data_IF_758890558924
#
_entry.id   IF_758890558924
#
_cell.length_a   1.000
_cell.length_b   1.000
_cell.length_c   1.000
_cell.angle_alpha   90.00
_cell.angle_beta   90.00
_cell.angle_gamma   90.00
#
_symmetry.space_group_name_H-M   'P 1'
#
loop_
_entity.id
_entity.type
_entity.pdbx_description
1 polymer ?
#
# COMPACT_ATOMS: atom_id res chain seq x y z
N UNK A 1 -41.66 24.66 -20.37
CA UNK A 1 -40.40 24.83 -18.98
C UNK A 1 -41.43 25.26 -18.17
N UNK A 2 -41.13 24.17 -17.30
CA UNK A 2 -41.79 24.27 -15.59
C UNK A 2 -40.85 24.70 -14.65
N UNK A 3 -41.40 25.73 -13.71
CA UNK A 3 -40.29 26.34 -13.00
C UNK A 3 -40.07 25.39 -11.88
N UNK A 4 -39.07 25.30 -11.23
CA UNK A 4 -38.82 24.65 -9.98
C UNK A 4 -38.23 25.36 -8.71
N UNK A 5 -39.10 25.17 -7.73
CA UNK A 5 -39.24 25.90 -6.72
C UNK A 5 -38.30 25.90 -6.20
N UNK A 6 -37.13 26.56 -5.04
CA UNK A 6 -35.90 26.64 -4.20
C UNK A 6 -36.55 25.79 -3.01
N UNK A 7 -36.01 25.27 -2.33
CA UNK A 7 -36.42 24.53 -1.07
C UNK A 7 -35.49 24.97 -0.39
N UNK A 8 -35.90 25.39 1.16
CA UNK A 8 -35.43 26.23 1.91
C UNK A 8 -34.61 25.77 3.06
N UNK A 9 -32.78 26.07 3.25
CA UNK A 9 -32.30 26.22 4.26
C UNK A 9 -33.16 25.96 5.82
N UNK A 10 -32.57 24.70 6.62
CA UNK A 10 -32.41 24.81 8.19
C UNK A 10 -31.50 25.15 8.82
N UNK A 11 -31.31 25.76 9.65
CA UNK A 11 -30.12 26.24 10.23
C UNK A 11 -29.78 25.37 11.48
N UNK A 12 -29.09 25.69 12.63
CA UNK A 12 -29.57 25.14 13.93
C UNK A 12 -29.30 24.17 14.89
N UNK A 13 -28.76 23.90 15.61
CA UNK A 13 -27.84 24.30 16.84
C UNK A 13 -26.83 23.04 17.38
N UNK A 14 -25.73 23.35 18.10
CA UNK A 14 -25.42 23.17 18.90
C UNK A 14 -25.60 23.86 20.39
N UNK A 15 -25.19 23.47 21.65
CA UNK A 15 -24.07 22.53 22.21
C UNK A 15 -24.41 22.19 23.33
N UNK A 16 -23.80 21.37 23.96
CA UNK A 16 -23.36 20.83 25.74
C UNK A 16 -22.35 19.93 25.78
N UNK A 17 -21.56 19.98 26.61
CA UNK A 17 -20.67 20.72 28.02
C UNK A 17 -21.39 19.84 29.31
N UNK A 18 -19.74 18.57 29.34
CA UNK A 18 -19.96 18.39 30.80
C UNK A 18 -18.45 17.81 30.79
N UNK A 19 -17.39 18.71 31.13
CA UNK A 19 -16.82 18.63 32.90
C UNK A 19 -17.22 17.17 33.33
N UNK A 20 -15.75 16.46 34.27
CA UNK A 20 -14.68 17.44 34.71
C UNK A 20 -14.19 15.91 35.15
N UNK A 21 -12.81 16.08 35.68
CA UNK A 21 -12.37 15.59 36.85
C UNK A 21 -10.64 15.11 36.67
N UNK A 22 -10.37 16.09 37.82
CA UNK A 22 -9.10 16.59 38.07
C UNK A 22 -8.19 15.52 38.93
N UNK A 23 -6.64 15.37 38.83
CA UNK A 23 -6.42 14.33 39.66
C UNK A 23 -4.77 14.60 39.67
N UNK A 24 -4.35 15.65 40.47
CA UNK A 24 -3.04 15.73 40.81
C UNK A 24 -2.13 14.66 41.71
N UNK A 25 -1.03 14.22 41.62
CA UNK A 25 0.03 13.81 42.34
C UNK A 25 1.08 13.36 41.45
N UNK A 26 2.20 14.24 42.00
CA UNK A 26 3.39 13.64 42.20
C UNK A 26 4.55 12.18 41.85
N UNK A 27 5.58 12.63 41.68
CA UNK A 27 6.83 12.82 42.58
C UNK A 27 7.21 12.49 42.16
N UNK A 28 8.65 12.78 41.93
CA UNK A 28 9.88 12.10 42.08
C UNK A 28 10.50 10.99 41.51
N UNK A 29 11.09 11.10 40.18
CA UNK A 29 12.72 10.39 40.33
C UNK A 29 13.41 10.59 39.08
N UNK A 30 14.21 11.90 39.30
CA UNK A 30 15.67 12.16 38.84
C UNK A 30 16.62 11.72 38.88
N UNK A 31 16.55 10.40 38.35
CA UNK A 31 17.80 9.49 37.90
C UNK A 31 18.88 10.19 36.99
N UNK A 32 19.33 9.98 37.50
CA UNK A 32 21.32 10.16 37.19
C UNK A 32 21.37 10.07 36.04
N UNK A 33 21.89 11.33 34.99
CA UNK A 33 22.04 11.84 33.72
C UNK A 33 24.08 11.33 33.74
N UNK A 34 24.53 10.36 34.29
CA UNK A 34 25.79 10.34 33.65
C UNK A 34 26.15 9.64 33.16
N UNK A 35 27.19 10.67 32.06
CA UNK A 35 27.08 10.06 30.61
C UNK A 35 28.13 8.78 30.17
N UNK A 36 27.09 8.35 28.95
CA UNK A 36 27.79 7.65 28.25
C UNK A 36 28.05 8.73 26.92
N UNK A 37 29.20 9.34 26.24
CA UNK A 37 29.17 9.93 25.42
C UNK A 37 29.67 8.31 24.38
N UNK A 38 29.22 7.74 24.04
CA UNK A 38 29.27 7.04 22.70
C UNK A 38 28.99 7.86 21.41
N UNK A 39 29.70 8.62 21.05
CA UNK A 39 29.60 9.47 20.06
C UNK A 39 29.37 8.63 18.71
N UNK A 40 28.32 7.89 18.58
CA UNK A 40 27.77 7.52 17.00
C UNK A 40 27.68 8.99 16.16
N UNK A 41 28.84 8.66 15.01
CA UNK A 41 28.91 9.75 13.98
C UNK A 41 27.71 9.71 13.63
N UNK A 42 26.98 10.66 14.14
CA UNK A 42 25.57 11.23 13.48
C UNK A 42 25.84 11.53 11.67
N UNK A 43 25.96 10.50 11.21
CA UNK A 43 25.98 10.59 9.58
C UNK A 43 25.40 11.72 8.93
N UNK A 44 25.43 13.30 9.35
CA UNK A 44 24.95 14.12 8.93
C UNK A 44 24.41 13.90 7.09
N UNK A 45 23.73 13.91 6.42
CA UNK A 45 23.48 13.51 5.35
C UNK A 45 23.59 14.30 4.09
N UNK A 46 24.72 14.56 4.16
CA UNK A 46 25.91 15.54 3.32
C UNK A 46 25.64 15.37 1.94
N UNK A 47 25.16 16.22 1.05
CA UNK A 47 24.84 16.35 -0.29
C UNK A 47 25.05 15.58 -1.37
N UNK A 48 23.80 15.28 -1.81
CA UNK A 48 23.56 14.94 -3.46
C UNK A 48 25.06 13.73 -3.34
N UNK A 49 24.73 12.59 -2.33
CA UNK A 49 25.41 11.35 -2.47
C UNK A 49 25.27 10.61 -3.19
N UNK A 50 26.30 10.25 -4.52
CA UNK A 50 26.09 9.49 -5.32
C UNK A 50 25.36 8.37 -5.12
N UNK A 51 24.11 7.68 -5.35
CA UNK A 51 23.35 6.82 -5.16
C UNK A 51 23.69 5.50 -5.12
N UNK A 52 24.57 4.85 -5.78
CA UNK A 52 25.75 3.85 -6.13
C UNK A 52 26.39 3.64 -4.80
N UNK A 53 27.14 4.51 -4.55
CA UNK A 53 28.29 4.54 -3.32
C UNK A 53 27.18 3.94 -2.51
N UNK A 54 25.47 3.89 -2.11
CA UNK A 54 25.30 3.70 -0.85
C UNK A 54 25.40 1.49 -1.18
N UNK A 55 25.19 1.33 -2.68
CA UNK A 55 25.14 -0.28 -3.05
C UNK A 55 26.77 -0.68 -2.76
N UNK A 56 28.05 0.30 -2.09
CA UNK A 56 29.22 -0.41 -1.94
C UNK A 56 29.14 -1.33 -0.53
N UNK A 57 30.40 -2.41 -0.83
CA UNK A 57 29.76 -3.12 0.46
C UNK A 57 29.54 -4.68 0.88
N UNK A 58 29.32 -4.98 1.64
CA UNK A 58 28.44 -6.21 1.96
C UNK A 58 27.26 -6.06 1.88
N UNK A 59 26.27 -7.16 1.65
CA UNK A 59 24.96 -6.82 1.65
C UNK A 59 23.96 -6.80 2.68
N UNK A 60 24.54 -7.03 4.30
CA UNK A 60 24.22 -6.62 5.40
C UNK A 60 24.59 -5.16 5.50
N UNK A 61 25.56 -4.44 5.13
CA UNK A 61 25.89 -2.66 5.27
C UNK A 61 25.30 -2.31 4.35
N UNK A 62 24.67 -2.69 3.23
CA UNK A 62 24.10 -1.67 2.03
C UNK A 62 22.29 -2.01 2.36
N UNK A 63 22.23 -3.03 2.86
CA UNK A 63 20.68 -3.08 3.62
C UNK A 63 20.34 -1.89 4.56
N UNK A 64 21.58 -2.09 6.04
CA UNK A 64 21.64 -1.18 6.89
C UNK A 64 21.14 0.33 6.63
N UNK A 65 21.99 0.83 5.62
CA UNK A 65 22.12 1.60 5.17
C UNK A 65 20.87 2.31 4.01
N UNK A 66 20.21 1.25 3.79
CA UNK A 66 19.06 1.79 2.75
C UNK A 66 17.60 1.64 3.81
N UNK A 67 17.58 1.08 5.17
CA UNK A 67 16.89 0.97 6.16
C UNK A 67 16.79 2.12 6.72
N UNK A 68 17.65 3.10 6.58
CA UNK A 68 17.74 4.77 7.19
C UNK A 68 16.34 5.36 6.83
N UNK A 69 15.91 5.08 5.95
CA UNK A 69 14.97 5.97 5.21
C UNK A 69 14.60 4.92 4.09
N UNK A 70 14.50 5.99 2.70
CA UNK A 70 14.42 5.46 1.50
C UNK A 70 15.34 6.53 0.35
N UNK A 71 16.56 6.21 0.63
CA UNK A 71 17.71 6.82 -0.20
C UNK A 71 17.57 7.18 -1.52
N UNK A 72 16.94 5.68 -2.02
CA UNK A 72 16.72 5.31 -3.88
C UNK A 72 15.47 5.53 -3.76
N UNK A 73 14.51 6.22 -3.22
CA UNK A 73 13.01 6.47 -3.61
C UNK A 73 12.69 5.01 -4.30
N UNK A 74 12.71 3.97 -3.61
CA UNK A 74 12.21 2.65 -3.76
C UNK A 74 10.60 2.47 -3.72
N UNK A 75 10.32 3.53 -2.16
CA UNK A 75 8.59 3.42 -2.07
C UNK A 75 7.71 4.14 -3.01
N UNK A 76 8.37 5.19 -3.86
CA UNK A 76 7.65 5.70 -5.14
C UNK A 76 7.73 4.97 -6.23
N UNK A 77 9.06 4.21 -6.86
CA UNK A 77 9.09 3.30 -7.63
C UNK A 77 8.25 2.24 -7.44
N UNK A 78 8.04 1.48 -6.31
CA UNK A 78 7.19 0.30 -6.08
C UNK A 78 5.83 0.84 -6.18
N UNK A 79 5.11 2.29 -5.41
CA UNK A 79 4.02 2.71 -5.65
C UNK A 79 3.61 2.61 -7.02
N UNK A 80 4.36 3.57 -7.81
CA UNK A 80 4.25 3.71 -9.21
C UNK A 80 3.80 2.55 -10.31
N UNK A 81 4.99 1.57 -9.57
CA UNK A 81 4.69 0.08 -10.60
C UNK A 81 4.11 -0.65 -10.45
N UNK A 82 3.26 -0.85 -9.33
CA UNK A 82 2.06 -1.13 -8.69
C UNK A 82 0.92 -0.56 -9.15
N UNK A 83 0.55 0.53 -9.59
CA UNK A 83 0.20 1.23 -10.56
C UNK A 83 0.00 1.08 -11.76
N UNK A 84 1.00 0.79 -12.60
CA UNK A 84 0.80 0.85 -13.92
C UNK A 84 0.42 -0.60 -14.17
N UNK A 85 1.11 -1.54 -13.44
CA UNK A 85 0.20 -2.72 -13.24
C UNK A 85 -1.29 -3.50 -12.98
N UNK A 86 -1.28 -2.30 -12.27
CA UNK A 86 -2.75 -2.75 -11.52
C UNK A 86 -2.81 -3.61 -10.86
N UNK A 87 -2.26 -3.35 -9.77
CA UNK A 87 -2.23 -4.85 -8.95
C UNK A 87 -2.35 -4.07 -7.33
N UNK A 88 -2.99 -4.91 -6.85
CA UNK A 88 -3.59 -5.31 -5.31
C UNK A 88 -2.64 -5.73 -4.02
N UNK A 89 -1.84 -4.86 -3.91
CA UNK A 89 -0.62 -5.58 -3.00
C UNK A 89 -0.14 -4.83 -2.27
N UNK A 90 0.27 -5.20 -0.60
CA UNK A 90 0.84 -4.21 0.56
C UNK A 90 1.89 -3.55 -0.32
N UNK A 91 2.29 -2.80 -0.43
CA UNK A 91 3.53 -1.73 -0.87
C UNK A 91 4.83 -2.05 0.10
N UNK A 92 4.57 -1.88 1.54
CA UNK A 92 5.78 -2.38 2.10
C UNK A 92 6.30 -3.64 2.04
N UNK A 93 5.49 -4.62 2.03
CA UNK A 93 6.00 -5.72 1.31
C UNK A 93 6.95 -6.06 0.66
N UNK A 94 6.17 -5.47 -0.47
CA UNK A 94 7.24 -5.44 -1.92
C UNK A 94 8.55 -4.52 -2.04
N UNK A 95 8.15 -3.26 -0.92
CA UNK A 95 9.15 -2.92 -0.89
C UNK A 95 10.88 -3.59 0.02
N UNK A 96 10.04 -3.92 1.11
CA UNK A 96 11.20 -4.65 1.78
C UNK A 96 11.64 -5.72 1.38
N UNK A 97 11.19 -6.53 0.40
CA UNK A 97 11.57 -7.39 -0.47
C UNK A 97 12.43 -6.62 -2.02
N UNK A 98 12.23 -5.64 -2.23
CA UNK A 98 12.95 -4.87 -3.12
C UNK A 98 14.17 -4.84 -2.49
N UNK A 99 14.51 -4.01 -1.15
CA UNK A 99 15.71 -3.79 -0.68
C UNK A 99 16.27 -5.03 -0.46
N UNK A 100 15.93 -6.18 0.07
CA UNK A 100 16.86 -6.99 -0.23
C UNK A 100 17.29 -7.76 -1.46
N UNK A 101 16.70 -7.21 -2.50
CA UNK A 101 17.67 -7.78 -3.74
C UNK A 101 18.19 -6.36 -4.05
N UNK A 102 17.98 -5.54 -3.65
CA UNK A 102 19.28 -4.18 -3.95
C UNK A 102 20.16 -4.39 -3.30
N UNK A 103 20.13 -4.26 -2.01
CA UNK A 103 21.55 -4.98 -0.76
C UNK A 103 22.15 -6.52 -1.45
N UNK A 104 21.17 -7.33 -1.89
CA UNK A 104 22.08 -8.47 -2.28
C UNK A 104 22.48 -8.26 -3.81
N UNK A 105 22.29 -7.86 -4.57
CA UNK A 105 22.61 -7.12 -6.02
C UNK A 105 23.57 -6.02 -6.11
N UNK A 106 23.17 -5.28 -5.29
CA UNK A 106 23.60 -4.34 -5.16
C UNK A 106 25.37 -3.99 -5.77
N UNK A 107 26.16 -5.11 -4.81
CA UNK A 107 27.46 -4.87 -4.97
C UNK A 107 28.10 -5.25 -6.57
N UNK A 108 27.49 -6.26 -7.21
CA UNK A 108 27.53 -6.57 -8.57
C UNK A 108 26.77 -5.86 -9.66
N UNK A 109 26.11 -4.66 -9.44
CA UNK A 109 25.60 -3.51 -10.12
C UNK A 109 27.16 -3.12 -11.25
N UNK A 110 27.32 -3.43 -12.38
CA UNK A 110 28.06 -3.03 -13.39
C UNK A 110 27.11 -1.67 -14.24
N UNK A 111 28.34 -0.38 -14.31
CA UNK A 111 27.53 0.74 -14.77
C UNK A 111 27.04 0.53 -16.64
N UNK A 112 27.12 -1.10 -17.00
CA UNK A 112 26.84 -1.33 -18.53
C UNK A 112 25.15 -0.44 -18.71
N UNK A 113 24.19 -0.86 -17.36
CA UNK A 113 22.98 -0.08 -17.89
C UNK A 113 22.64 0.66 -16.75
N UNK A 114 21.64 1.44 -17.07
CA UNK A 114 21.38 2.79 -16.62
C UNK A 114 20.58 2.66 -15.52
N UNK A 115 21.24 3.43 -14.22
CA UNK A 115 20.88 3.02 -12.63
C UNK A 115 19.16 3.04 -12.55
N UNK A 116 18.81 3.60 -12.99
CA UNK A 116 16.99 3.49 -12.76
C UNK A 116 16.48 2.42 -13.77
N UNK A 117 17.17 2.33 -14.40
CA UNK A 117 16.53 0.94 -15.27
C UNK A 117 17.02 -0.76 -14.61
N UNK A 118 18.05 -0.31 -13.77
CA UNK A 118 18.43 -1.29 -12.65
C UNK A 118 17.62 -1.63 -11.70
N UNK A 119 17.54 -0.53 -10.71
CA UNK A 119 16.02 -0.34 -9.88
C UNK A 119 15.18 -0.65 -10.55
N UNK A 120 14.67 -0.40 -11.63
CA UNK A 120 13.12 -1.29 -11.71
C UNK A 120 13.28 -1.81 -12.03
N UNK A 121 13.82 -3.10 -12.60
CA UNK A 121 14.09 -4.22 -12.88
C UNK A 121 14.49 -5.05 -11.49
N UNK A 122 14.51 -4.53 -10.03
CA UNK A 122 15.18 -5.16 -8.62
C UNK A 122 13.48 -4.84 -8.65
N UNK A 123 12.77 -3.75 -8.48
CA UNK A 123 11.68 -3.83 -8.28
C UNK A 123 10.69 -4.87 -8.93
N UNK A 124 10.53 -4.55 -10.16
CA UNK A 124 9.93 -5.92 -10.79
C UNK A 124 10.05 -7.36 -10.36
N UNK A 125 11.29 -7.47 -9.99
CA UNK A 125 11.35 -8.72 -9.56
C UNK A 125 10.58 -9.09 -8.17
N UNK A 126 10.83 -8.19 -7.48
CA UNK A 126 10.15 -8.06 -6.31
C UNK A 126 8.88 -8.14 -6.18
N UNK A 127 8.14 -7.76 -7.10
CA UNK A 127 6.59 -7.51 -7.26
C UNK A 127 5.81 -8.89 -7.59
N UNK A 128 7.01 -9.77 -8.74
CA UNK A 128 6.80 -11.15 -9.20
C UNK A 128 7.41 -12.16 -7.73
N UNK A 129 8.32 -11.81 -7.04
CA UNK A 129 8.39 -12.70 -6.35
C UNK A 129 7.80 -12.82 -4.97
N UNK A 130 6.90 -11.52 -4.80
CA UNK A 130 5.67 -11.48 -3.89
C UNK A 130 4.71 -12.35 -4.42
N UNK A 131 4.49 -11.87 -5.51
CA UNK A 131 3.07 -12.72 -6.48
C UNK A 131 2.94 -14.33 -6.49
N UNK A 132 4.83 -14.72 -6.48
CA UNK A 132 4.54 -16.17 -6.60
C UNK A 132 4.64 -16.74 -5.25
N UNK A 133 4.97 -15.97 -4.02
CA UNK A 133 5.26 -17.03 -2.65
C UNK A 133 3.37 -17.18 -2.51
N UNK A 134 2.47 -16.23 -3.00
CA UNK A 134 0.87 -17.30 -2.67
C UNK A 134 0.78 -16.64 -1.85
N UNK A 135 -0.89 -17.64 -1.34
CA UNK A 135 -1.13 -17.09 -0.35
C UNK A 135 -1.08 -17.81 1.28
N UNK A 136 0.13 -18.74 1.06
CA UNK A 136 1.03 -19.50 1.92
C UNK A 136 1.47 -18.87 3.12
N UNK A 137 2.16 -17.48 2.51
CA UNK A 137 2.62 -16.38 3.06
C UNK A 137 2.13 -15.32 3.24
N UNK A 138 0.63 -15.79 3.19
CA UNK A 138 -0.30 -14.29 3.76
C UNK A 138 -0.63 -14.60 5.64
N UNK A 139 0.13 -15.17 5.81
CA UNK A 139 0.03 -14.61 7.43
C UNK A 139 1.03 -13.48 7.85
N UNK A 140 1.73 -13.01 6.89
CA UNK A 140 2.50 -11.89 7.83
C UNK A 140 1.44 -11.24 6.83
N UNK A 141 0.82 -11.04 5.30
CA UNK A 141 0.03 -10.35 5.15
C UNK A 141 -1.40 -9.78 5.92
N UNK A 142 -1.84 -10.97 6.94
CA UNK A 142 -3.01 -10.91 7.50
C UNK A 142 -2.84 -9.50 8.47
N UNK A 143 -1.46 -9.51 8.74
CA UNK A 143 -1.21 -8.12 10.07
C UNK A 143 -1.15 -6.66 9.41
N UNK A 144 -1.47 -6.35 8.18
CA UNK A 144 -0.90 -5.07 7.60
C UNK A 144 -2.07 -4.34 7.80
N UNK A 145 -1.79 -2.90 8.55
CA UNK A 145 -3.02 -1.65 8.75
C UNK A 145 -3.36 -1.93 7.41
N UNK A 146 -2.57 -1.36 6.13
CA UNK A 146 -3.15 -1.16 5.23
C UNK A 146 -4.16 -1.96 4.75
N UNK A 147 -3.87 -3.22 4.78
CA UNK A 147 -5.55 -4.07 4.17
C UNK A 147 -6.64 -3.95 5.24
N UNK A 148 -6.66 -3.75 6.62
CA UNK A 148 -7.56 -3.40 7.54
C UNK A 148 -8.24 -2.11 7.04
N UNK A 149 -7.58 -1.27 6.86
CA UNK A 149 -8.11 0.26 6.41
C UNK A 149 -8.99 -0.19 4.84
N UNK A 150 -8.23 -0.63 4.20
CA UNK A 150 -8.84 -1.14 2.54
C UNK A 150 -10.31 -1.96 2.83
N UNK A 151 -10.02 -2.86 3.82
CA UNK A 151 -11.29 -3.64 3.76
C UNK A 151 -12.71 -3.20 4.39
N UNK A 152 -12.64 -2.10 5.56
CA UNK A 152 -13.22 -1.16 5.74
C UNK A 152 -14.43 -1.22 5.43
N UNK A 153 -14.27 -0.16 4.17
CA UNK A 153 -15.84 0.39 3.50
C UNK A 153 -16.47 -0.50 2.89
N UNK A 154 -16.01 -2.07 2.57
CA UNK A 154 -16.73 -3.00 2.19
C UNK A 154 -17.09 -4.41 2.70
N UNK A 155 -16.78 -3.86 4.27
CA UNK A 155 -17.50 -4.67 5.34
C UNK A 155 -16.45 -6.20 5.28
N UNK A 156 -15.33 -5.88 4.49
CA UNK A 156 -14.45 -7.53 4.81
C UNK A 156 -13.53 -7.14 5.45
N UNK A 157 -12.70 -8.60 6.16
CA UNK A 157 -11.69 -8.56 7.39
C UNK A 157 -10.66 -8.22 6.34
N UNK A 158 -9.36 -7.76 6.91
CA UNK A 158 -8.18 -8.03 6.56
C UNK A 158 -7.77 -9.32 5.55
N UNK A 159 -7.61 -10.41 6.34
CA UNK A 159 -7.28 -11.16 5.77
C UNK A 159 -8.32 -12.15 4.50
N UNK A 160 -9.62 -11.43 4.67
CA UNK A 160 -10.45 -11.72 3.06
C UNK A 160 -10.01 -10.76 2.65
N UNK A 161 -9.89 -9.52 2.80
CA UNK A 161 -9.51 -8.70 1.67
C UNK A 161 -7.74 -8.90 1.02
N UNK A 162 -6.77 -9.19 1.98
CA UNK A 162 -5.54 -9.90 1.28
C UNK A 162 -5.93 -11.10 0.19
N UNK A 163 -6.69 -11.88 0.85
CA UNK A 163 -7.34 -12.99 -0.66
C UNK A 163 -7.61 -12.92 -1.95
N UNK A 164 -9.10 -11.98 -1.48
CA UNK A 164 -9.60 -11.18 -3.04
C UNK A 164 -8.37 -10.60 -3.51
N UNK A 165 -7.37 -10.16 -3.16
CA UNK A 165 -6.73 -8.62 -3.74
C UNK A 165 -5.49 -10.25 -4.47
N UNK A 166 -5.19 -11.67 -3.78
CA UNK A 166 -4.74 -12.22 -4.80
C UNK A 166 -5.46 -12.82 -5.43
N UNK A 167 -6.77 -13.41 -5.18
CA UNK A 167 -7.37 -14.03 -6.52
C UNK A 167 -7.82 -12.75 -7.85
N UNK A 168 -8.09 -11.35 -7.06
CA UNK A 168 -7.94 -9.80 -8.43
C UNK A 168 -7.07 -10.27 -9.40
N UNK A 169 -5.76 -10.22 -8.29
CA UNK A 169 -4.24 -10.06 -8.83
C UNK A 169 -3.95 -10.57 -10.33
N UNK A 170 -4.59 -12.35 -10.30
CA UNK A 170 -4.84 -13.62 -10.78
C UNK A 170 -5.50 -12.66 -12.39
N UNK A 171 -6.82 -12.10 -12.07
CA UNK A 171 -7.61 -11.61 -13.12
C UNK A 171 -6.57 -11.29 -14.57
N UNK A 172 -7.36 -10.95 -15.80
CA UNK A 172 -6.93 -10.85 -17.26
C UNK A 172 -6.11 -9.18 -16.94
N UNK A 173 -5.58 -9.07 -18.20
CA UNK A 173 -4.87 -7.60 -17.33
C UNK A 173 -6.66 -6.11 -17.43
N UNK A 174 -7.21 -6.47 -18.41
CA UNK A 174 -8.22 -5.85 -19.30
C UNK A 174 -8.99 -5.53 -17.62
N UNK A 175 -9.53 -6.97 -17.12
CA UNK A 175 -10.17 -6.74 -15.86
C UNK A 175 -9.88 -5.90 -15.00
N UNK A 176 -8.56 -6.18 -14.44
CA UNK A 176 -7.44 -4.98 -13.79
C UNK A 176 -7.97 -3.87 -14.02
N UNK A 177 -7.54 -3.05 -15.30
CA UNK A 177 -7.02 -2.11 -15.59
C UNK A 177 -8.72 -1.54 -15.26
N UNK A 178 -9.63 -2.10 -15.70
CA UNK A 178 -11.03 -1.39 -15.81
C UNK A 178 -11.64 -1.32 -14.22
N UNK A 179 -11.88 -2.35 -13.84
CA UNK A 179 -11.72 -1.95 -12.12
C UNK A 179 -11.15 -0.90 -11.36
N UNK A 180 -9.57 -0.67 -11.71
CA UNK A 180 -8.53 -0.03 -11.36
C UNK A 180 -9.31 1.42 -11.46
N UNK A 181 -9.71 1.54 -13.19
CA UNK A 181 -9.80 2.90 -13.51
C UNK A 181 -11.28 3.53 -13.20
N UNK A 182 -12.03 2.27 -13.05
CA UNK A 182 -13.63 2.60 -12.61
C UNK A 182 -13.77 3.02 -10.65
N UNK A 183 -13.37 1.87 -10.39
CA UNK A 183 -13.57 1.86 -9.03
C UNK A 183 -12.90 2.85 -7.80
N UNK A 184 -11.25 2.65 -8.26
CA UNK A 184 -10.22 3.27 -7.37
C UNK A 184 -9.81 4.46 -7.81
N UNK A 185 -9.72 4.97 -9.42
CA UNK A 185 -9.43 6.02 -9.58
C UNK A 185 -10.92 7.15 -10.13
N UNK A 186 -11.69 6.25 -9.51
CA UNK A 186 -13.27 7.16 -9.36
C UNK A 186 -13.92 7.59 -11.13
N UNK A 187 -12.96 7.62 -11.97
CA UNK A 187 -13.70 7.73 -13.48
C UNK A 187 -14.79 7.60 -14.22
N UNK A 188 -15.22 7.78 -15.12
CA UNK A 188 -16.38 7.94 -15.25
C UNK A 188 -16.47 6.77 -16.62
N UNK A 189 -17.45 5.67 -16.38
CA UNK A 189 -17.68 4.68 -17.74
C UNK A 189 -17.15 5.75 -18.66
N UNK A 190 -17.69 6.65 -19.69
CA UNK A 190 -17.78 7.42 -20.75
C UNK A 190 -16.81 7.64 -20.58
N UNK A 191 -15.86 8.69 -19.88
CA UNK A 191 -14.62 8.86 -19.54
C UNK A 191 -13.42 8.04 -20.40
N UNK A 192 -14.00 6.93 -19.50
CA UNK A 192 -12.40 5.53 -19.87
C UNK A 192 -12.98 5.31 -21.09
N UNK A 193 -14.37 4.87 -21.41
CA UNK A 193 -14.60 4.49 -22.76
C UNK A 193 -13.95 5.31 -24.22
N UNK A 194 -13.94 5.90 -23.99
CA UNK A 194 -13.45 7.13 -25.06
C UNK A 194 -11.94 6.98 -24.96
N UNK A 195 -11.15 7.07 -23.92
CA UNK A 195 -10.01 7.43 -23.59
C UNK A 195 -9.39 6.13 -23.94
N UNK A 196 -9.61 5.05 -24.02
CA UNK A 196 -9.47 3.42 -24.16
C UNK A 196 -9.39 2.90 -25.55
N UNK A 197 -10.47 3.41 -26.22
CA UNK A 197 -10.97 3.09 -27.50
C UNK A 197 -12.21 2.18 -27.39
N UNK A 198 -12.34 1.53 -26.52
CA UNK A 198 -13.51 0.15 -26.06
C UNK A 198 -14.65 0.39 -25.72
N UNK A 199 -15.55 -0.67 -25.93
CA UNK A 199 -17.18 -0.08 -25.78
C UNK A 199 -17.50 -0.46 -24.42
N UNK A 200 -18.06 0.62 -23.68
CA UNK A 200 -18.59 1.06 -22.08
C UNK A 200 -19.49 0.00 -21.76
N UNK A 201 -20.25 -1.13 -22.51
CA UNK A 201 -20.18 -2.61 -22.24
C UNK A 201 -19.34 -3.41 -21.66
N UNK A 202 -18.03 -3.48 -22.49
CA UNK A 202 -17.30 -4.46 -22.31
C UNK A 202 -16.34 -3.90 -21.14
N UNK A 203 -16.30 -2.71 -20.94
CA UNK A 203 -15.29 -1.98 -19.84
C UNK A 203 -16.45 -1.91 -18.80
N UNK A 204 -17.32 -2.09 -18.52
CA UNK A 204 -18.13 -2.49 -17.34
C UNK A 204 -18.48 -3.77 -17.07
N UNK A 205 -18.51 -4.75 -18.14
CA UNK A 205 -18.59 -6.04 -17.46
C UNK A 205 -16.80 -6.19 -17.54
N UNK A 206 -16.33 -6.12 -17.73
CA UNK A 206 -14.09 -6.19 -17.34
C UNK A 206 -14.52 -6.14 -15.58
N UNK A 207 -14.93 -4.84 -15.37
CA UNK A 207 -14.45 -3.86 -14.40
C UNK A 207 -15.52 -4.71 -12.93
N UNK A 208 -16.70 -5.17 -13.57
CA UNK A 208 -17.60 -6.14 -12.36
C UNK A 208 -17.05 -7.43 -12.39
N UNK A 209 -16.35 -7.95 -13.27
CA UNK A 209 -15.67 -9.14 -13.21
C UNK A 209 -14.45 -8.96 -11.73
N UNK A 210 -14.24 -7.77 -11.57
CA UNK A 210 -13.21 -7.27 -10.69
C UNK A 210 -13.60 -7.00 -9.16
N UNK A 211 -14.78 -6.04 -9.47
CA UNK A 211 -15.51 -6.72 -8.00
C UNK A 211 -16.52 -7.87 -7.65
N UNK A 212 -16.98 -8.72 -8.46
CA UNK A 212 -17.10 -9.71 -8.30
C UNK A 212 -16.15 -10.62 -7.55
N UNK A 213 -14.97 -10.62 -7.51
CA UNK A 213 -13.67 -11.00 -6.69
C UNK A 213 -13.97 -10.69 -5.62
N UNK A 214 -14.16 -9.40 -4.86
CA UNK A 214 -14.58 -9.20 -3.31
C UNK A 214 -15.76 -9.46 -3.26
N UNK A 215 -16.84 -9.47 -3.96
CA UNK A 215 -18.30 -9.81 -3.17
C UNK A 215 -18.16 -11.23 -2.66
N UNK A 216 -17.77 -12.08 -3.52
CA UNK A 216 -18.02 -13.59 -2.93
C UNK A 216 -16.98 -13.96 -1.89
N UNK A 217 -16.42 -13.08 -1.37
CA UNK A 217 -15.49 -12.92 0.02
C UNK A 217 -16.55 -12.62 0.92
N UNK A 218 -17.06 -11.78 0.98
CA UNK A 218 -18.54 -10.96 1.49
C UNK A 218 -19.21 -11.87 2.20
N UNK A 219 -19.62 -12.47 1.01
CA UNK A 219 -20.93 -13.68 1.12
C UNK A 219 -20.21 -14.55 1.76
N UNK A 220 -19.09 -15.52 1.98
CA UNK A 220 -18.48 -16.56 2.40
C UNK A 220 -18.31 -16.20 3.60
N UNK A 221 -18.23 -14.85 4.46
CA UNK A 221 -17.94 -14.42 5.43
C UNK A 221 -18.96 -14.35 6.53
N UNK A 222 -20.11 -14.10 5.96
CA UNK A 222 -21.48 -14.07 6.36
C UNK A 222 -22.06 -15.36 6.65
N UNK A 223 -21.80 -16.29 6.07
CA UNK A 223 -22.23 -17.66 6.30
C UNK A 223 -21.32 -18.13 7.53
N UNK A 224 -20.27 -17.93 7.42
CA UNK A 224 -19.44 -18.92 8.37
C UNK A 224 -19.61 -17.95 9.87
N UNK A 225 -20.05 -16.91 9.96
CA UNK A 225 -20.54 -16.30 11.16
C UNK A 225 -21.82 -16.60 11.96
N UNK A 226 -22.72 -16.87 10.83
CA UNK A 226 -23.76 -17.31 11.31
C UNK A 226 -23.74 -19.37 12.29
N UNK A 227 -22.66 -20.22 11.41
CA UNK A 227 -23.00 -21.39 11.80
C UNK A 227 -21.88 -21.13 13.48
N UNK A 228 -21.45 -20.21 13.90
CA UNK A 228 -20.43 -20.05 15.18
C UNK A 228 -21.06 -19.33 16.34
N UNK A 229 -22.41 -19.53 16.41
CA UNK A 229 -23.48 -19.48 17.20
C UNK A 229 -23.65 -20.73 17.99
N UNK A 230 -23.11 -21.02 19.56
CA UNK A 230 -23.10 -22.23 20.44
C UNK A 230 -24.73 -22.74 20.54
#
# INVERSE_FOLDING_TARGET
MKLRKPMKLRSSSSPSSLEALAGPSEAVRETDQRGVQAGSPVLEPSRRSNPRALLLGSPRTVLARLTLGDPLKLRNLVSARLRIRHLLMDAERVYLVALAHCARDGCRYRAQQAFDAWLKQRVERAIDDVLDAGPADAEAERSSAAWADLARPLGLSAVNMARASVNFNALPLNSRTAFFYLVLDGRSLDEWALASGRCASDLACDARRGLQVFLDFTQTGALSSANSKP
#
